data_IF_840994999028
#
_entry.id   IF_840994999028
#
_cell.length_a   1.000
_cell.length_b   1.000
_cell.length_c   1.000
_cell.angle_alpha   90.00
_cell.angle_beta   90.00
_cell.angle_gamma   90.00
#
_symmetry.space_group_name_H-M   'P 1'
#
loop_
_entity.id
_entity.type
_entity.pdbx_description
1 polymer ?
#
# COMPACT_ATOMS: atom_id res chain seq x y z
N UNK A 1 5.46 -11.79 -4.13
CA UNK A 1 4.49 -9.91 -4.55
C UNK A 1 3.58 -9.50 -3.45
N UNK A 2 3.42 -8.25 -3.21
CA UNK A 2 2.48 -7.58 -2.11
C UNK A 2 1.83 -6.38 -2.78
N UNK A 3 1.03 -6.41 -2.56
CA UNK A 3 -0.16 -5.59 -2.93
C UNK A 3 -0.92 -4.82 -1.19
N UNK A 4 -0.19 -3.54 -1.37
CA UNK A 4 -0.70 -2.87 0.56
C UNK A 4 -2.07 -2.01 -0.04
N UNK A 5 -2.23 -2.25 1.26
CA UNK A 5 -3.93 -1.00 1.33
C UNK A 5 -4.27 -0.98 2.39
N UNK A 6 -5.23 0.48 3.01
CA UNK A 6 -5.43 0.61 4.33
C UNK A 6 -7.03 -0.41 4.52
N UNK A 7 -7.26 -1.23 5.05
CA UNK A 7 -8.75 -1.97 4.76
C UNK A 7 -9.38 -0.88 5.57
N UNK A 8 -9.60 -0.25 6.43
CA UNK A 8 -10.77 0.37 7.24
C UNK A 8 -10.60 1.62 6.82
N UNK A 9 -9.60 2.23 5.77
CA UNK A 9 -10.08 3.72 5.57
C UNK A 9 -11.28 3.83 4.15
N UNK A 10 -11.76 4.76 4.51
CA UNK A 10 -13.09 5.49 4.07
C UNK A 10 -12.80 5.67 2.41
N UNK A 11 -14.04 4.34 2.17
CA UNK A 11 -14.36 4.54 0.23
C UNK A 11 -15.41 4.00 0.15
N UNK A 12 -16.32 5.00 -0.78
CA UNK A 12 -17.50 5.03 -1.10
C UNK A 12 -18.52 4.62 -0.06
N UNK A 13 -18.56 5.30 1.04
CA UNK A 13 -19.55 5.37 2.28
C UNK A 13 -19.50 3.98 2.66
N UNK A 14 -18.51 3.24 2.49
CA UNK A 14 -17.53 2.48 3.65
C UNK A 14 -16.30 2.05 3.53
N UNK A 15 -15.83 0.91 3.95
CA UNK A 15 -14.14 0.87 3.94
C UNK A 15 -13.50 0.03 3.11
N UNK A 16 -12.39 0.41 2.42
CA UNK A 16 -11.47 0.03 1.52
C UNK A 16 -11.98 -1.62 1.09
N UNK A 17 -11.94 -2.68 2.29
CA UNK A 17 -12.25 -3.71 2.44
C UNK A 17 -13.66 -4.55 2.01
N UNK A 18 -14.56 -3.30 1.81
CA UNK A 18 -15.79 -3.79 1.78
C UNK A 18 -16.10 -3.63 0.32
N UNK A 19 -15.52 -3.07 -0.70
CA UNK A 19 -15.48 -2.34 -1.62
C UNK A 19 -14.57 -3.64 -2.40
N UNK A 20 -13.84 -4.51 -1.75
CA UNK A 20 -13.04 -5.68 -2.60
C UNK A 20 -14.04 -6.79 -2.51
N UNK A 21 -14.65 -6.98 -1.16
CA UNK A 21 -15.34 -7.95 -1.36
C UNK A 21 -16.78 -8.27 -2.33
N UNK A 22 -17.21 -7.00 -2.60
CA UNK A 22 -18.33 -6.38 -3.26
C UNK A 22 -17.92 -6.81 -4.80
N UNK A 23 -16.76 -6.38 -5.31
CA UNK A 23 -16.24 -6.09 -6.36
C UNK A 23 -15.55 -7.73 -6.53
N UNK A 24 -14.78 -8.04 -5.66
CA UNK A 24 -14.53 -9.58 -6.05
C UNK A 24 -12.90 -9.97 -6.56
N UNK A 25 -12.55 -8.42 -6.93
CA UNK A 25 -11.38 -7.95 -7.51
C UNK A 25 -10.42 -6.45 -6.71
N UNK A 26 -9.05 -6.28 -7.24
CA UNK A 26 -8.49 -5.60 -6.82
C UNK A 26 -8.44 -4.80 -8.17
N UNK A 27 -8.67 -2.92 -7.74
CA UNK A 27 -8.63 -2.05 -8.84
C UNK A 27 -7.32 -1.40 -8.64
N UNK A 28 -7.11 -1.28 -9.73
CA UNK A 28 -6.76 -0.05 -9.98
C UNK A 28 -6.70 1.41 -9.26
N UNK A 29 -5.95 2.86 -9.23
CA UNK A 29 -6.27 4.07 -8.86
C UNK A 29 -7.05 4.53 -10.26
N UNK A 30 -7.17 4.32 -11.29
CA UNK A 30 -7.58 4.58 -12.40
C UNK A 30 -9.05 4.54 -11.83
N UNK A 31 -9.22 2.85 -11.79
CA UNK A 31 -10.90 2.48 -11.34
C UNK A 31 -11.32 3.51 -10.39
N UNK A 32 -10.66 3.22 -9.46
CA UNK A 32 -10.96 3.62 -7.63
C UNK A 32 -11.29 5.00 -7.74
N UNK A 33 -10.51 5.80 -8.26
CA UNK A 33 -9.92 7.56 -7.71
C UNK A 33 -9.83 7.71 -6.23
N UNK A 34 -9.29 6.33 -5.76
CA UNK A 34 -8.10 6.30 -4.10
C UNK A 34 -6.80 5.81 -4.73
N UNK A 35 -6.17 6.01 -3.66
CA UNK A 35 -4.80 5.89 -3.72
C UNK A 35 -4.24 6.44 -2.20
N UNK A 36 -3.25 5.55 -1.39
CA UNK A 36 -1.64 6.29 -0.43
C UNK A 36 -0.95 6.61 -1.03
N UNK A 37 -0.96 6.95 -2.06
CA UNK A 37 0.55 7.87 -3.01
C UNK A 37 -0.51 9.00 -3.39
N UNK A 38 -0.17 9.71 -4.69
CA UNK A 38 -0.70 10.91 -5.33
C UNK A 38 -2.29 10.64 -6.10
N UNK A 39 -3.02 11.28 -6.05
CA UNK A 39 -4.02 11.45 -6.44
C UNK A 39 -4.33 11.82 -8.33
N UNK A 40 -3.28 11.33 -9.51
CA UNK A 40 -2.86 11.76 -10.74
C UNK A 40 -3.39 10.78 -11.33
N UNK A 41 -3.96 9.69 -11.35
CA UNK A 41 -4.50 8.79 -11.79
C UNK A 41 -5.63 9.34 -13.26
N UNK A 42 -5.42 10.45 -14.05
CA UNK A 42 -6.49 10.88 -15.22
C UNK A 42 -5.49 11.46 -16.54
N UNK A 43 -5.76 11.36 -17.32
CA UNK A 43 -5.63 11.81 -18.78
C UNK A 43 -4.59 12.96 -17.92
N UNK A 44 -3.15 12.99 -18.72
CA UNK A 44 -2.13 13.91 -18.53
C UNK A 44 -1.40 14.04 -17.45
N UNK A 45 -2.02 13.41 -15.81
CA UNK A 45 -2.04 13.66 -15.28
C UNK A 45 -0.51 12.73 -14.35
N UNK A 46 0.47 12.85 -13.54
CA UNK A 46 1.33 12.65 -12.91
C UNK A 46 1.63 11.02 -13.49
N UNK A 47 0.69 10.18 -12.71
CA UNK A 47 0.73 8.37 -12.73
C UNK A 47 0.14 8.18 -14.26
N UNK A 48 -0.42 8.49 -15.01
CA UNK A 48 -0.93 8.58 -16.56
C UNK A 48 0.84 8.65 -17.17
N UNK A 49 1.78 9.59 -16.84
CA UNK A 49 2.76 10.04 -17.53
C UNK A 49 3.63 8.72 -16.96
N UNK A 50 3.70 8.42 -16.10
CA UNK A 50 4.74 7.59 -15.61
C UNK A 50 4.44 5.98 -16.80
N UNK A 51 2.91 5.56 -16.21
CA UNK A 51 2.45 4.23 -16.98
C UNK A 51 2.70 5.05 -18.75
N UNK A 52 2.45 5.57 -19.16
CA UNK A 52 3.13 5.85 -20.52
C UNK A 52 4.13 5.46 -20.87
N UNK A 53 5.31 6.17 -20.32
CA UNK A 53 6.53 5.70 -20.22
C UNK A 53 7.33 4.36 -20.21
N UNK A 54 6.96 3.99 -19.32
CA UNK A 54 7.05 2.44 -18.44
C UNK A 54 6.72 1.56 -19.47
N UNK A 55 5.38 1.84 -20.31
CA UNK A 55 4.61 0.88 -20.95
C UNK A 55 4.78 1.16 -22.29
N UNK A 56 5.59 2.11 -22.69
CA UNK A 56 5.32 3.20 -24.07
C UNK A 56 3.35 2.72 -24.76
N UNK A 57 3.19 3.66 -23.64
CA UNK A 57 1.67 4.10 -24.58
C UNK A 57 0.59 2.91 -24.48
N UNK A 58 0.82 1.79 -23.60
CA UNK A 58 -0.05 0.61 -23.57
C UNK A 58 -0.94 1.14 -23.30
N UNK A 59 -1.32 1.45 -22.44
CA UNK A 59 -2.28 1.89 -21.34
C UNK A 59 -3.41 3.43 -21.57
N UNK A 60 -2.33 3.71 -22.53
CA UNK A 60 -3.09 5.62 -22.90
C UNK A 60 -4.20 6.11 -22.45
N UNK A 61 -5.23 5.03 -23.91
CA UNK A 61 -6.40 5.30 -24.31
C UNK A 61 -6.87 3.79 -23.92
N UNK A 62 -6.71 2.94 -22.66
CA UNK A 62 -7.14 1.86 -22.88
C UNK A 62 -8.26 2.29 -21.41
N UNK A 63 -9.25 1.05 -21.13
CA UNK A 63 -10.05 1.00 -19.92
C UNK A 63 -9.24 1.05 -18.43
N UNK A 64 -9.88 1.80 -17.47
CA UNK A 64 -9.51 2.27 -16.06
C UNK A 64 -9.43 0.67 -15.59
N UNK A 65 -10.00 -0.49 -15.81
CA UNK A 65 -9.48 -1.47 -14.94
C UNK A 65 -8.78 -2.27 -15.74
N UNK A 66 -8.36 -2.43 -17.18
CA UNK A 66 -6.93 -2.78 -17.52
C UNK A 66 -5.53 -2.60 -17.63
N UNK A 67 -5.61 -1.07 -16.64
CA UNK A 67 -4.65 -0.22 -15.86
C UNK A 67 -3.74 -1.10 -14.87
N UNK A 68 -2.50 -1.04 -15.06
CA UNK A 68 -1.95 -1.76 -13.60
C UNK A 68 -2.15 -1.62 -12.28
N UNK A 69 -1.96 -2.77 -11.93
CA UNK A 69 -2.09 -2.70 -10.29
C UNK A 69 -0.84 -2.27 -9.60
N UNK A 70 -0.56 -2.00 -8.82
CA UNK A 70 0.49 -1.18 -8.32
C UNK A 70 0.84 -2.40 -6.52
N UNK A 71 1.75 -2.52 -6.46
CA UNK A 71 2.59 -3.54 -5.28
C UNK A 71 4.05 -2.85 -5.41
N UNK A 72 4.83 -3.88 -4.63
CA UNK A 72 6.00 -4.19 -4.35
C UNK A 72 6.40 -5.57 -4.35
N UNK A 73 7.62 -5.68 -4.77
CA UNK A 73 8.62 -7.27 -4.62
C UNK A 73 9.05 -6.83 -2.92
N UNK A 74 8.30 -7.99 -2.33
CA UNK A 74 9.47 -8.06 -0.77
C UNK A 74 10.16 -8.72 -0.54
N UNK A 75 11.25 -7.92 -1.03
CA UNK A 75 12.70 -8.51 -1.07
C UNK A 75 13.18 -9.12 0.08
N UNK A 76 13.17 -9.00 0.81
CA UNK A 76 13.67 -9.46 2.51
C UNK A 76 12.93 -10.30 2.75
N UNK A 77 11.51 -10.38 1.92
CA UNK A 77 10.28 -11.68 3.35
C UNK A 77 9.95 -10.72 3.81
N UNK A 78 9.94 -9.64 3.86
CA UNK A 78 9.25 -8.45 5.72
C UNK A 78 8.08 -8.79 5.80
N UNK A 79 7.86 -9.18 7.47
CA UNK A 79 6.63 -9.62 7.62
C UNK A 79 5.53 -8.50 7.32
N UNK A 80 5.95 -7.23 7.28
CA UNK A 80 4.99 -6.40 6.81
C UNK A 80 4.60 -6.17 5.33
N UNK A 81 5.14 -6.77 4.65
CA UNK A 81 5.09 -6.73 3.30
C UNK A 81 6.38 -5.57 2.47
N UNK A 82 6.57 -5.68 0.93
CA UNK A 82 7.18 -5.20 0.75
C UNK A 82 6.94 -3.29 0.17
N UNK A 83 6.08 -2.46 0.84
CA UNK A 83 6.15 -1.51 0.60
C UNK A 83 5.14 -0.74 1.88
N UNK A 84 5.27 -1.12 2.87
CA UNK A 84 4.85 -0.32 4.27
C UNK A 84 4.78 1.64 3.60
N UNK A 85 5.15 1.80 3.63
CA UNK A 85 4.15 3.43 3.14
C UNK A 85 2.80 3.55 2.62
N UNK A 86 2.34 2.47 2.02
CA UNK A 86 1.22 2.65 1.18
C UNK A 86 0.02 1.54 1.92
N UNK A 87 0.33 1.16 3.10
CA UNK A 87 -0.89 0.46 3.71
C UNK A 87 -0.59 -0.36 4.45
N UNK A 88 -1.35 -0.54 6.21
CA UNK A 88 -1.35 -1.15 7.30
C UNK A 88 -1.40 -2.64 7.13
N UNK A 89 -1.98 -3.39 6.09
CA UNK A 89 -2.18 -4.57 6.03
C UNK A 89 -1.81 -4.88 3.84
N UNK A 90 -1.67 -6.07 3.69
CA UNK A 90 -1.41 -6.44 2.50
C UNK A 90 -1.75 -7.74 1.72
N UNK A 91 -1.95 -8.08 0.61
CA UNK A 91 -2.42 -9.40 0.03
C UNK A 91 -1.23 -9.68 -0.51
N UNK A 92 -1.24 -10.79 -0.27
CA UNK A 92 -0.05 -11.56 -0.68
C UNK A 92 -0.43 -12.78 -1.81
N UNK A 93 0.16 -12.01 -2.98
CA UNK A 93 0.20 -13.04 -4.38
C UNK A 93 0.39 -14.15 -4.71
N UNK A 94 -0.13 -15.04 -5.53
CA UNK A 94 0.38 -16.47 -5.89
C UNK A 94 1.34 -15.51 -7.26
N UNK A 95 2.19 -16.99 -7.01
CA UNK A 95 3.87 -16.70 -7.66
C UNK A 95 3.69 -16.40 -8.48
N UNK A 96 2.39 -17.36 -9.48
CA UNK A 96 2.27 -16.97 -10.94
C UNK A 96 1.91 -15.80 -11.49
N UNK A 97 1.83 -14.60 -10.53
CA UNK A 97 1.15 -13.20 -11.13
C UNK A 97 2.27 -13.09 -11.20
N UNK A 98 3.54 -12.95 -11.01
CA UNK A 98 4.89 -12.61 -11.28
C UNK A 98 4.64 -12.24 -12.64
N UNK A 99 4.71 -13.74 -13.31
CA UNK A 99 4.83 -13.77 -15.34
C UNK A 99 4.19 -12.63 -15.88
N UNK A 100 3.21 -11.96 -14.78
CA UNK A 100 2.45 -10.49 -15.87
C UNK A 100 2.64 -9.24 -15.46
N UNK A 101 3.93 -9.26 -14.16
CA UNK A 101 4.42 -8.30 -14.05
C UNK A 101 5.46 -7.91 -14.04
N UNK A 102 5.57 -6.50 -14.14
CA UNK A 102 6.87 -5.51 -14.15
C UNK A 102 7.39 -4.82 -12.97
N UNK A 103 8.40 -4.72 -12.49
CA UNK A 103 9.12 -4.00 -11.54
C UNK A 103 9.98 -2.68 -12.14
N UNK A 104 10.22 -1.90 -11.60
CA UNK A 104 11.47 -0.54 -11.39
C UNK A 104 11.67 -0.69 -9.94
N UNK A 105 13.08 0.13 -10.20
CA UNK A 105 13.57 0.64 -9.00
C UNK A 105 14.40 2.18 -9.45
N UNK A 106 14.45 3.35 -8.79
CA UNK A 106 13.47 3.89 -7.29
C UNK A 106 12.16 3.51 -7.97
N UNK A 107 10.62 4.07 -7.25
CA UNK A 107 9.34 3.92 -7.70
C UNK A 107 8.92 5.04 -8.73
N UNK A 108 8.21 4.64 -9.42
CA UNK A 108 7.56 5.36 -10.82
C UNK A 108 8.06 6.94 -10.27
N UNK A 109 7.96 7.46 -9.37
CA UNK A 109 7.70 8.94 -9.15
C UNK A 109 9.31 9.44 -9.39
N UNK A 110 10.31 8.89 -9.22
CA UNK A 110 11.53 9.19 -9.42
C UNK A 110 11.86 9.40 -10.89
N UNK A 111 11.37 8.84 -11.69
CA UNK A 111 11.60 8.16 -13.33
C UNK A 111 12.31 7.10 -13.17
N UNK A 112 12.65 6.16 -13.21
CA UNK A 112 13.54 5.15 -12.46
C UNK A 112 14.00 5.19 -14.58
N UNK A 113 15.20 4.13 -15.31
CA UNK A 113 15.52 3.62 -16.16
C UNK A 113 15.30 2.66 -15.98
N UNK A 114 15.85 1.87 -14.61
CA UNK A 114 15.70 0.83 -14.41
C UNK A 114 14.83 0.40 -14.60
N UNK A 115 14.00 -0.87 -15.27
CA UNK A 115 12.98 -0.74 -15.24
C UNK A 115 12.64 -2.65 -16.38
N UNK A 116 11.80 -3.92 -16.00
CA UNK A 116 11.56 -4.43 -16.53
C UNK A 116 10.90 -5.87 -15.77
N UNK A 117 10.94 -7.21 -16.59
CA UNK A 117 9.82 -8.31 -15.90
C UNK A 117 10.68 -9.06 -15.27
N UNK A 118 10.30 -10.39 -14.22
CA UNK A 118 11.01 -10.90 -13.61
C UNK A 118 12.49 -10.62 -13.60
N UNK A 119 13.26 -11.04 -14.68
CA UNK A 119 14.39 -11.12 -14.79
C UNK A 119 15.72 -9.91 -14.41
N UNK A 120 15.01 -8.39 -14.33
CA UNK A 120 15.16 -7.81 -13.93
C UNK A 120 15.44 -7.52 -12.25
N UNK A 121 14.83 -8.23 -11.53
CA UNK A 121 14.63 -8.21 -10.13
C UNK A 121 15.86 -8.24 -9.43
N UNK A 122 16.87 -9.10 -9.82
CA UNK A 122 18.49 -9.71 -9.24
C UNK A 122 18.63 -8.08 -9.05
N UNK A 123 18.65 -7.09 -9.98
CA UNK A 123 19.78 -5.79 -10.16
C UNK A 123 18.94 -4.88 -9.83
N UNK A 124 17.43 -4.68 -9.80
CA UNK A 124 16.72 -4.12 -8.60
C UNK A 124 16.82 -3.92 -7.41
N UNK A 125 17.10 -5.46 -6.99
CA UNK A 125 16.99 -5.50 -5.77
C UNK A 125 18.65 -4.87 -5.49
N UNK A 126 19.76 -5.53 -6.06
CA UNK A 126 21.02 -4.56 -5.09
C UNK A 126 20.70 -3.09 -5.60
N UNK A 127 20.36 -2.17 -6.61
CA UNK A 127 20.26 -1.09 -6.69
C UNK A 127 19.39 -0.19 -5.52
N UNK A 128 18.39 -1.17 -4.99
CA UNK A 128 17.95 -0.52 -3.80
C UNK A 128 18.70 -1.11 -2.57
N UNK A 129 19.66 -2.15 -2.22
CA UNK A 129 20.48 -2.27 -1.70
C UNK A 129 21.46 -1.12 -1.26
N UNK A 130 22.06 -0.86 -1.92
CA UNK A 130 22.98 -0.19 -2.26
C UNK A 130 22.42 1.77 -1.92
N UNK A 131 20.84 2.07 -2.16
CA UNK A 131 19.94 2.86 -1.98
C UNK A 131 20.34 3.78 -0.67
N UNK A 132 20.52 4.94 -0.22
CA UNK A 132 20.20 5.88 0.63
C UNK A 132 18.98 5.95 1.26
N UNK A 133 17.80 5.66 0.21
CA UNK A 133 16.37 6.11 0.70
C UNK A 133 15.86 5.36 2.37
N UNK A 134 15.12 6.16 2.36
CA UNK A 134 14.21 5.87 3.31
C UNK A 134 13.51 4.34 3.74
N UNK A 135 13.27 3.20 4.14
CA UNK A 135 12.49 2.66 4.36
C UNK A 135 11.08 2.67 4.14
N UNK A 136 10.61 4.16 3.81
CA UNK A 136 9.31 4.11 3.35
C UNK A 136 9.15 4.40 1.41
N UNK A 137 10.47 4.72 1.26
CA UNK A 137 10.58 5.01 -0.26
C UNK A 137 11.32 3.79 -0.78
N UNK A 138 12.50 2.91 -0.18
CA UNK A 138 13.39 1.74 -0.86
C UNK A 138 12.14 0.33 -1.08
N UNK A 139 11.32 0.85 -1.90
CA UNK A 139 10.87 -0.51 -2.10
C UNK A 139 10.73 -1.03 -4.00
N UNK A 140 11.31 -2.27 -3.93
CA UNK A 140 11.11 -2.36 -5.89
C UNK A 140 9.61 -2.17 -5.97
N UNK A 141 9.18 -1.28 -6.84
CA UNK A 141 7.85 -1.16 -7.15
C UNK A 141 7.35 -2.23 -8.23
N UNK A 142 6.45 -2.75 -7.87
CA UNK A 142 5.79 -3.92 -9.08
C UNK A 142 4.17 -2.96 -9.90
N UNK A 143 4.26 -3.95 -11.19
CA UNK A 143 2.92 -3.57 -11.56
C UNK A 143 2.29 -4.73 -12.14
N UNK A 144 1.15 -5.12 -11.58
CA UNK A 144 0.66 -6.35 -12.43
C UNK A 144 -0.37 -5.87 -13.14
N UNK A 145 -0.23 -6.40 -14.55
CA UNK A 145 -0.29 -6.12 -15.51
C UNK A 145 -1.92 -7.41 -15.86
N UNK A 146 -3.06 -6.44 -16.28
CA UNK A 146 -4.55 -7.21 -16.13
C UNK A 146 -4.68 -7.15 -14.54
N UNK A 147 -6.49 -7.55 -14.27
CA UNK A 147 -6.81 -7.73 -13.11
C UNK A 147 -6.24 -8.90 -12.28
N UNK A 148 -6.46 -8.31 -10.56
CA UNK A 148 -5.90 -9.09 -9.51
C UNK A 148 -7.23 -10.08 -8.86
N UNK A 149 -7.55 -10.87 -9.30
CA UNK A 149 -9.21 -12.00 -8.75
C UNK A 149 -8.19 -12.35 -7.28
N UNK A 150 -8.99 -11.88 -6.20
CA UNK A 150 -9.11 -12.89 -5.13
C UNK A 150 -8.79 -14.05 -4.66
N UNK A 151 -9.84 -14.65 -5.85
CA UNK A 151 -10.14 -16.29 -6.00
C UNK A 151 -9.04 -16.66 -6.70
N UNK A 152 -8.60 -16.07 -7.38
CA UNK A 152 -7.42 -17.01 -8.32
C UNK A 152 -5.58 -16.29 -8.29
N UNK A 153 -5.46 -15.61 -7.55
CA UNK A 153 -4.10 -14.46 -7.61
C UNK A 153 -4.16 -14.32 -6.36
N UNK A 154 -4.72 -14.05 -5.41
CA UNK A 154 -4.26 -14.18 -4.05
C UNK A 154 -4.12 -15.26 -2.75
N UNK A 155 -2.87 -15.30 -2.51
CA UNK A 155 -2.81 -16.52 -1.74
C UNK A 155 -3.45 -16.00 -0.25
N UNK A 156 -2.83 -14.95 0.30
CA UNK A 156 -3.23 -14.44 1.50
C UNK A 156 -3.72 -13.06 1.87
N UNK A 157 -4.40 -12.66 2.60
CA UNK A 157 -5.25 -11.32 2.93
C UNK A 157 -3.98 -11.25 4.66
N UNK A 158 -3.27 -10.42 4.41
CA UNK A 158 -2.39 -10.25 6.01
C UNK A 158 -2.96 -9.25 6.40
N UNK A 159 -3.53 -9.50 7.23
CA UNK A 159 -3.72 -8.45 8.47
C UNK A 159 -2.91 -7.75 9.70
N UNK A 160 -3.39 -6.27 10.02
CA UNK A 160 -2.06 -5.99 11.24
C UNK A 160 -3.55 -6.19 12.45
N UNK A 161 -2.83 -6.95 13.74
CA UNK A 161 -3.45 -7.49 14.75
C UNK A 161 -4.96 -6.74 15.20
N UNK A 162 -4.55 -5.30 14.72
CA UNK A 162 -5.58 -4.34 15.56
C UNK A 162 -7.05 -4.58 14.95
N UNK A 163 -7.21 -5.40 13.81
CA UNK A 163 -8.26 -5.72 13.42
C UNK A 163 -8.97 -6.89 13.11
N UNK A 164 -8.22 -7.66 14.49
CA UNK A 164 -8.60 -8.77 14.94
C UNK A 164 -9.88 -8.81 15.79
N UNK A 165 -11.14 -9.57 15.35
CA UNK A 165 -12.01 -9.46 16.35
C UNK A 165 -13.47 -8.16 15.35
N UNK A 166 -12.50 -7.29 14.68
CA UNK A 166 -13.63 -6.93 13.79
C UNK A 166 -13.95 -6.85 12.50
N UNK A 167 -14.94 -5.37 12.50
CA UNK A 167 -15.95 -5.82 11.17
C UNK A 167 -14.54 -5.94 10.16
N UNK A 168 -13.39 -5.06 9.89
CA UNK A 168 -12.62 -5.86 8.48
C UNK A 168 -11.86 -6.97 8.93
N UNK A 169 -11.70 -8.10 9.90
CA UNK A 169 -11.33 -9.72 9.54
C UNK A 169 -12.34 -10.36 9.43
N UNK A 170 -13.64 -9.81 9.59
CA UNK A 170 -14.51 -10.28 9.27
C UNK A 170 -15.31 -10.34 7.54
N UNK A 171 -15.33 -8.97 7.10
CA UNK A 171 -14.66 -8.78 5.46
C UNK A 171 -13.80 -9.26 4.80
N UNK A 172 -12.26 -9.86 5.32
CA UNK A 172 -11.44 -10.45 5.13
C UNK A 172 -11.77 -11.65 4.83
N UNK A 173 -12.37 -12.37 5.41
CA UNK A 173 -12.88 -14.01 5.52
C UNK A 173 -13.89 -14.00 4.22
N UNK A 174 -14.43 -12.95 3.96
CA UNK A 174 -15.66 -13.26 2.78
C UNK A 174 -14.64 -13.14 1.52
N UNK A 175 -13.28 -12.87 1.71
CA UNK A 175 -12.81 -13.01 0.10
C UNK A 175 -12.46 -14.35 -0.01
N UNK A 176 -12.62 -15.28 0.57
CA UNK A 176 -12.13 -16.61 0.07
C UNK A 176 -10.63 -16.99 0.09
N UNK A 177 -9.75 -16.11 0.75
CA UNK A 177 -8.32 -16.33 0.97
C UNK A 177 -7.63 -16.14 2.70
N UNK A 178 -6.98 -17.19 2.46
CA UNK A 178 -6.46 -17.11 3.76
C UNK A 178 -6.54 -15.71 4.44
N UNK A 179 -6.63 -15.71 5.61
CA UNK A 179 -6.37 -14.27 6.97
C UNK A 179 -5.32 -15.18 7.69
N UNK A 180 -4.19 -14.18 7.60
CA UNK A 180 -3.25 -14.03 8.34
C UNK A 180 -2.77 -12.72 8.99
N UNK A 181 -2.08 -12.58 9.90
CA UNK A 181 -1.92 -11.16 10.36
C UNK A 181 0.03 -11.50 10.52
N UNK A 182 0.67 -10.03 10.13
CA UNK A 182 1.80 -9.49 10.66
C UNK A 182 1.94 -9.09 12.00
N UNK A 183 3.11 -8.73 12.53
CA UNK A 183 3.53 -8.76 14.19
C UNK A 183 2.79 -7.33 14.70
N UNK A 184 2.25 -6.15 13.91
CA UNK A 184 1.23 -5.33 14.22
C UNK A 184 1.99 -4.03 14.30
N UNK A 185 1.51 -2.86 14.15
CA UNK A 185 1.83 -1.99 14.48
C UNK A 185 1.67 -0.88 15.11
N UNK A 186 2.35 -0.22 16.18
CA UNK A 186 2.27 0.38 17.17
C UNK A 186 3.01 1.45 17.90
N UNK A 187 2.58 2.24 17.84
CA UNK A 187 3.48 3.86 18.43
C UNK A 187 2.28 4.81 19.42
N UNK A 188 3.20 5.28 20.56
CA UNK A 188 2.86 6.07 21.78
C UNK A 188 3.06 7.48 20.92
N UNK A 189 2.26 8.19 21.39
CA UNK A 189 2.90 9.75 20.40
C UNK A 189 4.14 10.05 20.99
N UNK A 190 4.24 10.36 22.03
CA UNK A 190 5.41 10.68 22.99
C UNK A 190 7.08 10.10 22.20
N UNK A 191 6.93 8.67 21.35
CA UNK A 191 7.73 8.22 20.25
C UNK A 191 8.10 8.66 19.02
N UNK A 192 7.10 9.70 18.53
CA UNK A 192 6.86 9.91 16.96
C UNK A 192 8.12 10.93 17.37
N UNK A 193 9.12 11.36 16.47
CA UNK A 193 9.64 12.41 16.24
C UNK A 193 9.13 13.71 15.64
N UNK A 194 9.01 14.85 16.05
CA UNK A 194 8.50 15.73 15.81
C UNK A 194 8.95 16.14 14.22
N UNK A 195 10.49 15.81 14.12
CA UNK A 195 10.51 16.29 12.66
C UNK A 195 10.44 15.46 11.76
N UNK A 196 9.65 14.66 11.73
CA UNK A 196 9.59 13.25 10.52
C UNK A 196 8.66 14.11 9.58
N UNK A 197 7.27 13.78 10.49
CA UNK A 197 6.13 14.54 9.37
C UNK A 197 5.56 16.14 9.91
N UNK A 198 6.27 16.63 11.28
CA UNK A 198 6.24 17.89 11.85
C UNK A 198 5.33 17.81 13.11
N UNK A 199 5.33 18.60 13.84
CA UNK A 199 5.56 18.68 15.07
C UNK A 199 3.11 18.54 15.18
N UNK A 200 2.74 19.28 14.41
CA UNK A 200 1.43 19.24 14.09
C UNK A 200 0.71 17.45 13.68
N UNK A 201 1.78 16.61 13.86
CA UNK A 201 1.27 15.23 13.55
C UNK A 201 1.31 14.25 14.79
N UNK A 202 2.15 14.99 15.25
CA UNK A 202 2.75 14.54 16.74
C UNK A 202 1.27 15.08 17.48
N UNK A 203 0.97 16.08 17.56
CA UNK A 203 -0.21 16.82 18.15
C UNK A 203 -1.59 15.79 17.91
N UNK A 204 -1.62 15.98 16.56
CA UNK A 204 -2.96 14.73 16.17
C UNK A 204 -2.90 13.17 17.27
N UNK A 205 -1.33 12.51 17.19
CA UNK A 205 -1.42 11.41 17.40
C UNK A 205 -1.31 10.98 19.21
N UNK A 206 -1.46 12.52 19.52
CA UNK A 206 -1.54 12.76 21.35
C UNK A 206 -3.04 13.12 21.25
N UNK A 207 -3.77 13.29 21.02
CA UNK A 207 -5.42 13.79 20.40
C UNK A 207 -6.35 12.92 20.71
N UNK A 208 -5.62 11.63 19.79
CA UNK A 208 -6.14 10.10 19.64
C UNK A 208 -6.08 9.62 20.80
N UNK A 209 -5.11 9.25 21.58
CA UNK A 209 -5.00 9.04 22.67
C UNK A 209 -4.07 7.85 22.75
N UNK A 210 -3.60 7.07 23.80
CA UNK A 210 -3.31 6.03 24.37
C UNK A 210 -1.89 5.03 23.18
N UNK A 211 -2.07 3.90 22.89
CA UNK A 211 -1.31 3.48 21.93
C UNK A 211 -1.40 3.05 20.23
N UNK A 212 -1.50 4.06 19.30
CA UNK A 212 -2.04 4.32 18.03
C UNK A 212 -1.24 3.13 17.34
N UNK A 213 -2.46 2.55 16.52
CA UNK A 213 -2.74 1.45 16.04
C UNK A 213 -3.32 1.81 14.41
N UNK A 214 -2.95 1.14 13.26
CA UNK A 214 -3.78 1.06 12.22
C UNK A 214 -5.64 1.31 12.00
N UNK A 215 -6.27 0.70 13.27
CA UNK A 215 -7.17 0.31 13.79
C UNK A 215 -7.80 2.01 14.45
N UNK A 216 -6.95 2.16 14.93
CA UNK A 216 -7.75 3.74 15.54
C UNK A 216 -7.52 4.81 14.49
N UNK A 217 -6.14 4.69 13.99
CA UNK A 217 -6.09 5.53 12.75
C UNK A 217 -7.21 5.73 11.51
N UNK A 218 -7.54 4.58 11.37
CA UNK A 218 -8.63 4.29 10.45
C UNK A 218 -9.84 4.93 11.10
N UNK A 219 -9.82 4.59 11.87
CA UNK A 219 -11.48 4.85 12.62
C UNK A 219 -11.62 6.32 12.91
N UNK A 220 -10.23 7.15 13.11
CA UNK A 220 -10.53 8.39 13.22
C UNK A 220 -10.66 8.84 11.72
N UNK A 221 -9.59 8.57 10.74
CA UNK A 221 -10.06 8.78 9.38
C UNK A 221 -11.13 9.05 9.15
N UNK A 222 -11.85 7.94 9.41
CA UNK A 222 -13.69 7.64 9.22
C UNK A 222 -14.17 8.77 9.87
N UNK A 223 -14.21 8.99 11.04
CA UNK A 223 -15.26 9.74 12.11
C UNK A 223 -14.74 11.27 12.29
N UNK A 224 -13.72 11.74 11.07
CA UNK A 224 -13.25 13.18 11.28
C UNK A 224 -13.52 13.84 10.17
N UNK A 225 -13.96 15.40 10.46
CA UNK A 225 -13.73 16.60 9.34
C UNK A 225 -12.47 17.35 8.68
N UNK A 226 -11.26 16.35 9.30
CA UNK A 226 -9.97 16.51 8.91
C UNK A 226 -9.41 16.02 7.67
N UNK A 227 -8.56 17.15 6.97
CA UNK A 227 -7.56 16.45 6.00
C UNK A 227 -7.10 14.82 6.02
N UNK A 228 -7.82 14.50 5.09
CA UNK A 228 -6.76 13.07 4.61
C UNK A 228 -5.54 12.72 5.05
N UNK A 229 -4.95 14.04 4.21
CA UNK A 229 -3.64 14.14 4.05
C UNK A 229 -2.59 14.31 5.85
N UNK A 230 -3.59 14.52 6.92
CA UNK A 230 -2.84 14.74 8.23
C UNK A 230 -3.09 12.61 8.82
N UNK A 231 -3.98 12.03 8.00
CA UNK A 231 -4.23 11.01 8.53
C UNK A 231 -3.00 9.83 8.12
N UNK A 232 -3.04 10.42 7.08
CA UNK A 232 -2.04 9.84 5.83
C UNK A 232 -0.12 9.33 6.46
N UNK A 233 0.12 11.36 6.77
CA UNK A 233 1.16 11.64 7.40
C UNK A 233 1.21 10.96 8.96
N UNK A 234 0.15 10.90 9.84
CA UNK A 234 -0.06 9.81 11.13
C UNK A 234 0.37 8.63 10.76
N UNK A 235 0.14 7.98 9.24
CA UNK A 235 0.13 6.74 8.91
C UNK A 235 1.83 6.62 8.90
N UNK A 236 2.34 7.24 7.86
CA UNK A 236 3.56 7.38 7.72
C UNK A 236 4.66 7.37 9.12
N UNK A 237 4.78 8.12 10.37
CA UNK A 237 4.87 8.05 11.62
C UNK A 237 4.73 6.55 11.93
N UNK A 238 3.47 5.78 11.59
CA UNK A 238 3.08 4.58 12.31
C UNK A 238 3.90 3.26 11.79
N UNK A 239 4.58 3.73 10.65
CA UNK A 239 4.98 2.64 9.71
C UNK A 239 6.46 3.03 10.04
N UNK A 240 6.76 3.70 10.13
CA UNK A 240 8.51 4.49 10.35
C UNK A 240 8.53 3.96 11.89
N UNK A 241 8.39 4.10 12.73
CA UNK A 241 8.31 4.27 14.48
C UNK A 241 7.23 3.14 15.00
N UNK A 242 6.12 2.15 14.38
CA UNK A 242 5.94 0.98 15.06
C UNK A 242 5.98 0.46 15.04
N UNK A 243 6.74 -0.26 13.71
CA UNK A 243 7.13 -1.70 13.48
C UNK A 243 7.91 -2.54 15.24
N UNK A 244 7.68 -3.52 14.94
CA UNK A 244 7.90 -4.73 16.11
C UNK A 244 9.51 -4.85 15.89
N UNK A 245 10.60 -4.57 16.20
CA UNK A 245 12.27 -4.97 15.93
C UNK A 245 12.43 -3.09 16.00
N UNK A 246 11.51 -2.35 15.56
CA UNK A 246 12.58 -1.27 15.40
C UNK A 246 12.57 -0.41 16.53
N UNK A 247 13.61 -0.36 17.57
CA UNK A 247 13.98 -0.15 19.15
C UNK A 247 15.07 0.86 19.03
#
# INVERSE_FOLDING_TARGET
>A
MTLQFHPDWPYRGGMVIDSMVADGIYRSQFSTGSSNGGLTAHPGGDRWRWESRLFTGRYDDAPADTRPVYGAWNRHADPYGGAIRFGSSYLRLRPEVVDRATFCFPDSVYEPTDFGDQTALPHLCALADESELGDLDNAVEAHVHGSVRFSADVEAVVLDPSFAGTAVEAAAARLGCAVEYHPGFRVRAGAIDPAYRGPHIVALAESLGGLITPELVGRAARAAIRPAQDFKRLWHCLAHFGRAGTA
#
